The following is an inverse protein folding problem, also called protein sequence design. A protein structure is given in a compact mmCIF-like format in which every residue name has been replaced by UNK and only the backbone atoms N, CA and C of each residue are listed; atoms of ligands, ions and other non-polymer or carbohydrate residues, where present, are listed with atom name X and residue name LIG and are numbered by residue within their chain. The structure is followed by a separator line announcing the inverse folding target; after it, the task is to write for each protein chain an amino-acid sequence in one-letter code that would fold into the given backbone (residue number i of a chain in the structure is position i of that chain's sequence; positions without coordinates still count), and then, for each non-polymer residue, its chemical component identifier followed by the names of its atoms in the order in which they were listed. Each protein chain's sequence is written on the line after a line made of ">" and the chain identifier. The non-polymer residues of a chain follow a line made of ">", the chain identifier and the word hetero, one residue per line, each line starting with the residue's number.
data_IF_793884020720
#
_entry.id   IF_793884020720
#
_cell.length_a   1.000
_cell.length_b   1.000
_cell.length_c   1.000
_cell.angle_alpha   90.00
_cell.angle_beta   90.00
_cell.angle_gamma   90.00
#
_symmetry.space_group_name_H-M   'P 1'
#
loop_
_entity.id
_entity.type
_entity.pdbx_description
1 polymer ?
#
# COMPACT_ATOMS: atom_id res chain seq x y z
N UNK A 1 -11.09 6.70 16.40
CA UNK A 1 -10.26 7.31 15.46
C UNK A 1 -10.33 7.21 14.27
N UNK A 2 -10.99 8.06 13.43
CA UNK A 2 -11.14 7.90 12.05
C UNK A 2 -9.66 7.67 10.84
N UNK A 3 -9.95 7.22 10.07
CA UNK A 3 -9.07 6.76 9.20
C UNK A 3 -8.73 7.22 7.61
N UNK A 4 -8.27 8.20 7.23
CA UNK A 4 -8.09 8.80 6.03
C UNK A 4 -6.72 7.98 5.39
N UNK A 5 -7.08 7.48 4.31
CA UNK A 5 -6.71 6.37 3.06
C UNK A 5 -6.01 7.23 2.21
N UNK A 6 -4.75 7.07 2.12
CA UNK A 6 -4.40 7.78 0.64
C UNK A 6 -3.71 7.45 -0.25
N UNK A 7 -4.09 7.27 -1.79
CA UNK A 7 -4.40 6.08 -3.10
C UNK A 7 -3.54 6.92 -4.18
N UNK A 8 -2.85 6.21 -4.70
CA UNK A 8 -2.94 6.92 -6.65
C UNK A 8 -2.97 5.56 -7.52
N UNK A 9 -3.22 6.07 -8.64
CA UNK A 9 -3.20 5.12 -9.63
C UNK A 9 -2.10 4.45 -10.38
N UNK A 10 -1.14 4.98 -9.90
CA UNK A 10 0.41 4.21 -9.88
C UNK A 10 1.66 5.08 -9.31
N UNK A 11 2.68 4.50 -9.09
CA UNK A 11 4.03 5.00 -8.70
C UNK A 11 4.26 6.33 -8.87
N UNK A 12 4.73 7.28 -8.47
CA UNK A 12 5.64 8.34 -8.88
C UNK A 12 4.15 9.34 -9.25
N UNK A 13 3.09 9.58 -8.56
CA UNK A 13 2.14 10.48 -8.01
C UNK A 13 2.44 11.24 -7.50
N UNK A 14 3.04 11.34 -6.98
CA UNK A 14 3.19 11.90 -5.37
C UNK A 14 2.12 11.83 -3.88
N UNK A 15 2.01 10.51 -3.98
CA UNK A 15 1.17 10.15 -3.02
C UNK A 15 1.79 10.15 -1.49
N UNK A 16 2.78 9.45 -1.14
CA UNK A 16 3.60 9.56 -0.10
C UNK A 16 4.04 10.98 -0.10
N UNK A 17 4.42 11.71 -0.92
CA UNK A 17 4.51 13.29 -0.81
C UNK A 17 3.63 14.20 0.13
N UNK A 18 2.47 13.43 -0.35
CA UNK A 18 0.95 14.44 0.06
C UNK A 18 0.78 13.46 1.65
N UNK A 19 0.90 12.44 2.04
CA UNK A 19 0.53 11.41 3.02
C UNK A 19 1.34 11.61 4.10
N UNK A 20 3.01 12.24 3.96
CA UNK A 20 3.78 12.93 4.81
C UNK A 20 3.83 14.04 5.20
N UNK A 21 3.32 15.03 4.19
CA UNK A 21 2.97 16.12 4.69
C UNK A 21 1.24 16.39 6.03
N UNK A 22 0.46 15.87 5.31
CA UNK A 22 -0.55 15.18 6.22
C UNK A 22 -0.31 14.71 7.68
N UNK A 23 1.03 13.61 7.53
CA UNK A 23 1.26 12.91 9.03
C UNK A 23 1.70 14.19 9.96
N UNK A 24 2.67 15.36 9.57
CA UNK A 24 3.19 16.01 9.70
C UNK A 24 2.22 17.31 10.51
N UNK A 25 1.61 17.76 9.22
CA UNK A 25 0.54 18.98 10.14
C UNK A 25 -0.87 18.27 10.69
N UNK A 26 -1.16 17.13 10.73
CA UNK A 26 -2.26 16.47 11.62
C UNK A 26 -1.29 16.31 13.14
N UNK A 27 0.01 16.21 13.07
CA UNK A 27 0.62 16.06 14.43
C UNK A 27 -0.13 14.41 14.88
N UNK A 28 -0.51 13.37 14.09
CA UNK A 28 -1.31 12.46 14.35
C UNK A 28 -0.50 11.76 15.27
N UNK A 29 -1.17 10.53 16.30
CA UNK A 29 -0.96 9.95 16.94
C UNK A 29 -0.29 8.50 16.13
N UNK A 30 -1.02 8.16 15.22
CA UNK A 30 -0.89 6.87 14.40
C UNK A 30 -1.28 7.26 13.37
N UNK A 31 -0.18 6.39 12.10
CA UNK A 31 0.20 6.13 10.51
C UNK A 31 0.25 4.98 10.43
N UNK A 32 0.77 4.85 9.16
CA UNK A 32 0.98 3.61 8.20
C UNK A 32 1.26 3.65 7.12
N UNK A 33 2.58 3.22 6.33
CA UNK A 33 2.81 2.68 5.56
C UNK A 33 2.09 1.53 4.70
N UNK A 34 1.38 1.52 4.13
CA UNK A 34 1.12 0.16 3.42
C UNK A 34 1.71 -0.19 1.73
N UNK A 35 2.35 1.15 1.43
CA UNK A 35 3.41 0.63 0.65
C UNK A 35 4.53 -0.34 0.48
N UNK A 36 3.45 -1.62 0.81
CA UNK A 36 4.67 -2.61 1.62
C UNK A 36 5.76 -3.13 0.32
N UNK A 37 6.03 -3.17 -0.56
CA UNK A 37 6.66 -3.25 -1.89
C UNK A 37 7.99 -2.67 -1.98
N UNK A 38 7.80 -0.90 -1.61
CA UNK A 38 8.57 -0.34 -1.71
C UNK A 38 8.69 1.02 -0.33
N UNK A 39 8.23 0.79 0.81
CA UNK A 39 7.95 1.21 2.03
C UNK A 39 9.03 2.60 2.06
N UNK A 40 8.60 3.47 2.06
CA UNK A 40 9.30 4.83 2.03
C UNK A 40 8.75 6.19 2.75
N UNK A 41 7.43 6.00 4.14
CA UNK A 41 6.99 6.92 4.69
C UNK A 41 7.92 7.27 5.81
N UNK A 42 8.35 6.07 6.24
CA UNK A 42 9.71 5.72 7.59
C UNK A 42 10.78 6.71 7.32
N UNK A 43 11.32 6.78 6.35
CA UNK A 43 12.38 7.76 6.09
C UNK A 43 12.25 9.30 6.68
N UNK A 44 10.88 9.60 6.41
CA UNK A 44 10.36 11.31 6.38
C UNK A 44 10.38 11.74 7.90
N UNK A 45 10.12 10.76 9.04
CA UNK A 45 9.82 10.78 10.06
C UNK A 45 10.59 10.21 11.39
N UNK A 46 11.31 8.85 11.31
CA UNK A 46 11.87 7.81 11.98
C UNK A 46 13.39 7.73 11.69
N UNK A 47 14.30 9.03 11.35
CA UNK A 47 16.05 8.89 11.53
C UNK A 47 16.27 7.91 12.81
N UNK A 48 16.85 7.17 12.69
CA UNK A 48 17.47 6.41 13.82
C UNK A 48 16.41 5.63 15.01
N UNK A 49 15.14 5.44 14.55
CA UNK A 49 14.70 5.49 15.56
C UNK A 49 14.06 3.60 15.64
N UNK A 50 14.21 2.80 16.88
CA UNK A 50 14.21 1.55 17.12
C UNK A 50 12.56 1.17 16.32
N UNK A 51 12.42 0.00 16.14
CA UNK A 51 11.08 -0.80 15.79
C UNK A 51 11.49 -1.95 16.23
N UNK A 52 10.27 -2.65 16.48
CA UNK A 52 9.96 -4.37 16.32
C UNK A 52 9.54 -4.70 14.82
N UNK A 53 10.26 -6.25 14.82
CA UNK A 53 10.04 -6.31 13.70
C UNK A 53 9.31 -8.03 14.20
N UNK A 54 8.11 -8.36 12.86
CA UNK A 54 7.71 -10.09 13.19
C UNK A 54 7.54 -10.49 11.57
N UNK A 55 8.33 -11.63 11.51
CA UNK A 55 8.02 -12.56 10.17
C UNK A 55 6.75 -12.23 9.51
N UNK A 56 6.50 -12.48 8.57
CA UNK A 56 5.18 -12.20 8.07
C UNK A 56 5.18 -13.54 7.08
N UNK A 57 4.17 -14.41 7.29
CA UNK A 57 4.51 -15.73 6.34
C UNK A 57 3.31 -15.77 5.58
N UNK A 58 3.59 -15.76 3.98
CA UNK A 58 2.87 -16.04 2.81
C UNK A 58 2.20 -17.33 3.20
N UNK A 59 1.96 -17.71 2.29
CA UNK A 59 1.40 -19.35 1.59
C UNK A 59 2.42 -19.81 1.07
N UNK A 60 1.80 -21.45 2.36
CA UNK A 60 3.05 -22.37 2.55
C UNK A 60 3.76 -23.17 0.86
N UNK A 61 5.09 -23.22 1.04
CA UNK A 61 5.79 -23.73 -0.56
C UNK A 61 5.81 -25.05 -0.59
N UNK A 62 5.22 -26.07 -1.05
CA UNK A 62 5.29 -27.49 -1.38
C UNK A 62 7.22 -28.00 -1.27
N UNK A 63 7.54 -29.12 -0.45
CA UNK A 63 8.76 -29.63 -0.64
C UNK A 63 8.55 -30.77 -0.55
N UNK A 64 9.41 -31.63 -1.59
CA UNK A 64 9.89 -33.20 -1.88
C UNK A 64 10.70 -34.08 -1.21
N UNK A 65 10.42 -35.03 -0.13
CA UNK A 65 11.55 -35.37 0.54
C UNK A 65 11.75 -36.48 -0.73
N UNK A 66 13.41 -36.31 -1.00
CA UNK A 66 13.91 -37.43 -2.22
C UNK A 66 13.64 -38.58 -1.36
N UNK A 67 13.94 -39.36 0.09
CA UNK A 67 14.32 -40.49 0.28
C UNK A 67 12.32 -41.15 0.58
N UNK A 68 11.49 -40.47 0.55
CA UNK A 68 10.45 -41.03 0.21
C UNK A 68 9.41 -41.46 -1.02
N UNK A 69 10.27 -40.10 -1.97
CA UNK A 69 9.71 -39.75 -3.54
C UNK A 69 10.38 -41.20 -4.55
N UNK A 70 9.44 -41.97 -5.03
CA UNK A 70 8.80 -42.89 -6.09
C UNK A 70 9.10 -42.57 -7.50
N UNK A 71 9.51 -41.19 -7.59
CA UNK A 71 9.19 -40.51 -9.30
C UNK A 71 8.38 -40.58 -9.98
N UNK A 72 7.11 -40.89 -9.34
CA UNK A 72 6.17 -41.28 -10.52
C UNK A 72 5.19 -40.14 -10.75
N UNK A 73 5.83 -38.93 -10.86
CA UNK A 73 5.46 -37.86 -12.02
C UNK A 73 4.08 -36.85 -11.80
N UNK A 74 3.65 -37.61 -10.67
CA UNK A 74 2.09 -36.55 -10.99
C UNK A 74 2.02 -35.60 -10.34
N UNK A 75 2.73 -35.29 -9.07
CA UNK A 75 3.16 -33.79 -8.70
C UNK A 75 3.87 -32.89 -10.29
N UNK A 76 4.28 -33.43 -10.87
CA UNK A 76 4.60 -32.27 -12.16
C UNK A 76 3.11 -32.48 -12.93
N UNK A 77 3.04 -33.54 -12.85
CA UNK A 77 1.88 -33.27 -14.30
C UNK A 77 0.57 -32.54 -14.26
N UNK A 78 0.18 -32.55 -12.61
CA UNK A 78 -0.84 -31.70 -11.80
C UNK A 78 -0.32 -30.10 -11.30
N UNK A 79 1.46 -29.66 -11.92
CA UNK A 79 1.79 -28.54 -11.36
C UNK A 79 0.67 -27.50 -12.49
N UNK A 80 0.25 -26.52 -12.06
CA UNK A 80 -0.41 -25.47 -13.50
C UNK A 80 0.71 -24.58 -13.24
N UNK A 81 1.73 -24.55 -12.32
CA UNK A 81 2.76 -23.06 -12.07
C UNK A 81 3.90 -23.50 -12.83
N UNK A 82 3.93 -24.48 -13.21
CA UNK A 82 5.71 -25.34 -13.34
C UNK A 82 6.65 -25.45 -12.54
N UNK A 83 6.05 -25.29 -11.19
CA UNK A 83 7.09 -24.91 -10.09
C UNK A 83 7.68 -26.36 -9.65
N UNK A 84 7.43 -27.95 -10.54
CA UNK A 84 7.76 -28.56 -10.35
C UNK A 84 9.27 -29.20 -11.22
N UNK A 85 10.36 -29.19 -10.84
CA UNK A 85 11.47 -29.71 -11.73
C UNK A 85 11.82 -31.34 -11.75
N UNK A 86 11.69 -31.67 -13.12
CA UNK A 86 12.49 -33.06 -13.69
C UNK A 86 14.05 -33.36 -13.05
N UNK A 87 13.73 -34.51 -12.81
CA UNK A 87 15.16 -34.92 -12.41
C UNK A 87 15.35 -36.48 -12.02
N UNK A 88 16.50 -36.88 -11.32
CA UNK A 88 16.12 -38.41 -10.75
C UNK A 88 15.36 -38.70 -9.96
N UNK A 89 14.94 -37.62 -8.94
CA UNK A 89 14.07 -36.78 -8.05
C UNK A 89 13.42 -35.58 -8.57
N UNK A 90 12.03 -35.56 -8.76
CA UNK A 90 11.64 -34.28 -8.61
C UNK A 90 11.56 -33.31 -7.47
N UNK A 91 12.32 -32.12 -7.71
CA UNK A 91 11.83 -30.82 -6.61
C UNK A 91 11.04 -29.51 -6.78
N UNK A 92 11.03 -28.82 -6.22
CA UNK A 92 10.04 -27.69 -6.01
C UNK A 92 10.94 -26.67 -6.62
N UNK A 93 10.63 -25.77 -7.78
CA UNK A 93 11.20 -24.32 -7.28
C UNK A 93 10.17 -23.53 -6.53
N UNK A 94 10.56 -23.06 -5.20
CA UNK A 94 9.61 -22.24 -4.41
C UNK A 94 9.55 -20.88 -5.22
N UNK A 95 9.94 -20.12 -6.05
CA UNK A 95 10.08 -19.01 -6.70
C UNK A 95 8.42 -19.08 -7.22
N UNK A 96 8.49 -20.43 -8.15
CA UNK A 96 7.16 -20.36 -9.18
C UNK A 96 6.12 -21.45 -8.49
N UNK A 97 6.08 -21.58 -7.48
CA UNK A 97 5.32 -22.32 -6.77
C UNK A 97 4.21 -21.33 -6.09
N UNK A 98 2.88 -21.32 -6.28
CA UNK A 98 2.01 -20.44 -5.34
C UNK A 98 1.54 -21.38 -4.41
N UNK A 99 1.93 -22.57 -3.94
CA UNK A 99 1.29 -23.10 -3.01
C UNK A 99 0.41 -23.55 -2.66
N UNK A 100 -0.45 -24.04 -3.70
CA UNK A 100 -1.74 -24.15 -3.44
C UNK A 100 -2.37 -25.84 -2.91
N UNK A 101 -0.89 -26.13 -2.96
CA UNK A 101 -1.05 -28.06 -2.46
C UNK A 101 -1.38 -29.21 -3.21
N UNK A 102 -1.97 -28.78 -4.42
CA UNK A 102 -2.23 -29.91 -5.47
C UNK A 102 -1.41 -30.77 -5.29
N UNK A 103 -0.10 -30.56 -5.64
CA UNK A 103 1.15 -31.78 -5.59
C UNK A 103 0.98 -32.52 -4.80
N UNK A 104 0.98 -32.26 -3.02
CA UNK A 104 0.80 -33.15 -1.88
C UNK A 104 -0.45 -34.05 -1.83
N UNK A 105 -1.78 -33.37 -2.58
CA UNK A 105 -2.91 -34.42 -2.67
C UNK A 105 -2.72 -35.28 -3.45
N UNK A 106 -2.25 -35.44 -4.33
CA UNK A 106 -2.20 -36.16 -5.67
C UNK A 106 -0.71 -37.27 -5.21
N UNK A 107 0.16 -37.08 -4.32
CA UNK A 107 1.22 -38.04 -3.97
C UNK A 107 1.11 -38.91 -3.68
N UNK A 108 1.06 -40.17 -4.05
CA UNK A 108 0.22 -41.59 -3.84
C UNK A 108 1.48 -41.94 -2.35
N UNK A 109 2.60 -42.06 -1.95
CA UNK A 109 3.40 -41.95 -1.05
C UNK A 109 3.69 -40.72 0.23
N UNK A 110 2.92 -39.74 0.04
CA UNK A 110 2.80 -38.96 0.89
C UNK A 110 4.35 -38.20 1.36
N UNK A 111 4.93 -38.14 -0.33
CA UNK A 111 6.37 -37.34 -0.02
C UNK A 111 6.41 -36.12 -0.24
N UNK A 112 5.45 -35.49 -0.22
CA UNK A 112 5.23 -34.15 -0.27
C UNK A 112 4.94 -33.35 0.66
N UNK A 113 5.23 -32.12 1.31
CA UNK A 113 5.03 -31.26 3.00
C UNK A 113 5.16 -29.90 2.12
N UNK A 114 3.74 -29.43 2.89
CA UNK A 114 3.76 -28.04 2.98
C UNK A 114 4.47 -27.03 3.88
N UNK A 115 5.75 -26.59 3.25
CA UNK A 115 6.95 -26.07 4.42
C UNK A 115 5.95 -24.34 4.79
N UNK A 116 6.05 -23.66 5.86
CA UNK A 116 6.33 -22.34 5.97
C UNK A 116 7.00 -21.63 5.15
N UNK A 117 6.71 -20.56 4.74
CA UNK A 117 7.39 -19.40 4.04
C UNK A 117 7.50 -18.03 4.32
N UNK A 118 8.65 -17.64 4.58
CA UNK A 118 8.72 -15.92 4.81
C UNK A 118 8.92 -15.18 3.85
N UNK A 119 7.55 -14.45 3.56
CA UNK A 119 7.32 -13.80 2.30
C UNK A 119 7.74 -12.20 2.35
N UNK A 120 7.97 -12.00 4.30
CA UNK A 120 8.27 -10.01 4.24
C UNK A 120 8.68 -10.53 5.92
N UNK A 121 8.48 -8.86 5.86
CA UNK A 121 8.31 -8.55 7.90
C UNK A 121 7.62 -7.62 7.96
N UNK A 122 6.46 -7.57 9.10
CA UNK A 122 6.34 -6.48 9.61
C UNK A 122 6.76 -5.62 10.68
N UNK A 123 6.72 -4.30 10.46
CA UNK A 123 7.87 -3.27 11.08
C UNK A 123 6.86 -2.21 12.16
N UNK A 124 6.81 -2.31 13.68
CA UNK A 124 6.44 -1.32 14.02
C UNK A 124 7.09 -0.62 15.03
N UNK A 125 7.34 1.02 14.58
CA UNK A 125 7.56 1.67 15.45
C UNK A 125 6.52 2.54 16.60
N UNK A 126 6.96 2.46 17.49
CA UNK A 126 6.44 3.32 19.02
C UNK A 126 7.01 3.77 19.97
N UNK A 127 6.26 4.57 19.93
CA UNK A 127 7.07 5.65 21.33
C UNK A 127 5.56 5.38 22.03
N UNK A 128 5.92 7.20 23.63
CA UNK A 128 5.20 7.30 23.84
C UNK A 128 3.98 8.16 23.40
N UNK A 129 4.28 8.60 22.53
CA UNK A 129 3.71 9.96 21.78
C UNK A 129 2.69 9.58 20.48
N UNK A 130 3.41 8.49 19.42
CA UNK A 130 2.98 8.02 18.63
C UNK A 130 3.28 6.73 17.60
N UNK A 131 2.32 5.87 17.00
CA UNK A 131 2.17 4.32 16.63
C UNK A 131 2.56 5.19 14.83
N UNK A 132 3.41 4.33 14.06
CA UNK A 132 3.96 4.02 12.88
C UNK A 132 4.36 2.43 12.89
N UNK A 133 2.82 2.21 11.86
CA UNK A 133 3.12 0.71 10.85
C UNK A 133 3.19 0.34 9.94
N UNK A 134 4.43 -0.29 9.75
CA UNK A 134 4.38 -0.74 8.12
C UNK A 134 5.46 -1.75 8.25
N UNK A 135 5.77 -2.49 6.99
CA UNK A 135 5.92 -3.72 6.49
C UNK A 135 7.03 -3.87 5.46
N UNK A 136 7.63 -5.06 4.78
CA UNK A 136 8.44 -5.29 3.95
C UNK A 136 8.27 -6.21 3.39
N UNK A 137 8.12 -6.56 2.59
CA UNK A 137 7.99 -7.46 1.44
C UNK A 137 9.40 -8.48 1.08
N UNK A 138 9.54 -9.13 0.51
CA UNK A 138 11.08 -9.72 0.18
C UNK A 138 10.94 -9.94 -0.95
N UNK A 139 11.70 -9.47 -2.10
CA UNK A 139 12.30 -9.16 -3.47
C UNK A 139 11.34 -10.82 -3.92
N UNK A 140 10.42 -10.86 -5.09
CA UNK A 140 10.36 -11.46 -5.87
C UNK A 140 9.01 -12.13 -5.56
N UNK A 141 8.15 -11.72 -4.25
CA UNK A 141 6.57 -12.08 -3.83
C UNK A 141 6.02 -11.11 -4.08
N UNK A 142 4.66 -11.88 -4.37
CA UNK A 142 3.64 -11.10 -5.30
C UNK A 142 2.72 -10.04 -4.13
N UNK A 143 2.60 -8.53 -3.99
CA UNK A 143 2.00 -8.32 -3.18
C UNK A 143 0.79 -8.39 -2.91
N UNK A 144 0.93 -8.52 -0.97
CA UNK A 144 -0.12 -9.20 -0.07
C UNK A 144 -0.63 -7.86 0.42
N UNK A 145 -1.97 -8.05 -0.09
CA UNK A 145 -3.27 -7.54 0.74
C UNK A 145 -3.35 -8.06 1.52
N UNK A 146 -2.85 -8.98 2.10
CA UNK A 146 -3.06 -9.72 3.64
C UNK A 146 -1.86 -8.85 4.16
N UNK A 147 -0.88 -8.77 3.84
CA UNK A 147 0.21 -7.38 4.52
C UNK A 147 -0.18 -6.60 4.70
N UNK A 148 -1.04 -5.87 3.90
CA UNK A 148 -1.92 -4.47 3.95
C UNK A 148 -2.16 -4.97 5.08
N UNK A 149 -3.21 -5.55 5.09
CA UNK A 149 -4.30 -5.73 6.35
C UNK A 149 -3.52 -6.04 7.48
N UNK A 150 -2.60 -6.30 7.94
CA UNK A 150 -2.15 -6.90 9.21
C UNK A 150 -0.81 -5.27 9.69
N UNK A 151 -0.46 -4.62 8.70
CA UNK A 151 -0.20 -2.91 8.81
C UNK A 151 -1.08 -2.09 9.31
N UNK A 152 -2.20 -2.50 8.98
CA UNK A 152 -3.38 -1.76 9.00
C UNK A 152 -3.95 -1.65 10.73
N UNK A 153 -4.01 -3.52 10.68
CA UNK A 153 -4.13 -3.73 12.19
C UNK A 153 -3.21 -3.77 13.40
N UNK A 154 -1.85 -3.81 12.89
CA UNK A 154 -1.08 -2.66 13.94
C UNK A 154 -1.04 -1.85 14.36
N UNK A 155 -1.29 -1.06 13.11
CA UNK A 155 -1.15 0.49 13.61
C UNK A 155 -2.76 0.80 14.72
N UNK A 156 -3.92 -0.04 14.25
CA UNK A 156 -4.98 0.26 15.16
C UNK A 156 -4.82 -0.43 16.47
N UNK A 157 -4.27 -1.46 16.61
CA UNK A 157 -4.13 -2.10 17.73
C UNK A 157 -2.86 -1.41 18.80
N UNK A 158 -2.08 -0.44 18.51
CA UNK A 158 -1.43 0.19 19.21
C UNK A 158 -1.58 1.41 19.09
N UNK A 159 -2.67 2.07 18.57
CA UNK A 159 -3.06 3.53 18.84
C UNK A 159 -3.63 3.83 19.95
N UNK A 160 -3.21 5.12 20.18
CA UNK A 160 -4.30 5.25 21.65
C UNK A 160 -5.47 5.61 21.40
N UNK A 161 -6.10 5.66 22.63
CA UNK A 161 -7.40 5.80 22.37
C UNK A 161 -7.82 7.45 22.15
N UNK A 162 -7.22 8.15 22.94
CA UNK A 162 -7.56 9.03 22.36
C UNK A 162 -7.25 9.91 20.50
N UNK A 163 -6.34 8.91 19.68
CA UNK A 163 -6.30 9.31 18.75
C UNK A 163 -7.68 9.84 17.38
N UNK A 164 -7.38 10.57 17.22
CA UNK A 164 -8.55 11.11 16.54
C UNK A 164 -8.84 10.70 14.65
N UNK A 165 -8.11 10.74 14.25
CA UNK A 165 -7.62 10.39 13.45
C UNK A 165 -6.06 9.61 12.85
N UNK A 166 -6.04 9.05 11.62
CA UNK A 166 -4.83 7.90 11.71
C UNK A 166 -4.55 8.25 9.99
N UNK A 167 -3.76 8.52 9.91
CA UNK A 167 -3.04 9.02 7.94
C UNK A 167 -2.47 7.45 7.75
N UNK A 168 -2.77 6.77 6.78
CA UNK A 168 -2.48 5.61 5.95
C UNK A 168 -2.13 6.23 4.29
N UNK A 169 -1.11 5.76 4.37
CA UNK A 169 -0.03 6.06 3.20
C UNK A 169 -0.25 4.77 2.11
N UNK A 170 -1.42 4.57 1.23
CA UNK A 170 -2.08 3.39 0.61
C UNK A 170 -0.58 2.90 -0.53
N UNK A 171 -0.96 1.74 -1.19
CA UNK A 171 -0.08 1.22 -2.02
C UNK A 171 -1.08 2.22 -3.54
N UNK A 172 0.21 2.06 -4.40
CA UNK A 172 0.12 2.48 -6.09
C UNK A 172 -0.97 1.09 -6.51
N UNK A 173 -1.73 1.85 -8.02
CA UNK A 173 -2.37 0.74 -8.17
C UNK A 173 -3.70 -0.06 -8.31
N UNK A 174 -4.51 -0.77 -8.50
CA UNK A 174 -5.46 -1.28 -8.58
C UNK A 174 -6.01 -3.04 -7.95
N UNK A 175 -5.19 -3.24 -7.19
CA UNK A 175 -4.42 -4.59 -6.83
C UNK A 175 -5.15 -4.82 -5.68
N UNK A 176 -4.68 -6.19 -4.78
CA UNK A 176 -5.45 -6.70 -3.77
C UNK A 176 -4.91 -5.64 -2.75
N UNK A 177 -3.69 -4.82 -2.73
CA UNK A 177 -3.21 -3.89 -1.52
C UNK A 177 -4.12 -3.19 -1.44
N UNK A 178 -4.30 -2.34 -2.68
CA UNK A 178 -5.37 -1.06 -2.54
C UNK A 178 -6.76 -1.62 -1.93
N UNK A 179 -7.70 -2.69 -2.58
CA UNK A 179 -8.52 -3.60 -2.09
C UNK A 179 -8.43 -3.41 -0.19
N UNK A 180 -7.21 -3.95 0.48
CA UNK A 180 -7.26 -4.16 1.61
C UNK A 180 -6.43 -2.90 2.66
N UNK A 181 -6.11 -1.80 1.62
CA UNK A 181 -6.03 -0.55 2.20
C UNK A 181 -7.68 0.38 1.85
N UNK A 182 -8.33 -0.45 1.57
CA UNK A 182 -9.60 1.00 1.05
C UNK A 182 -10.55 -0.07 2.44
N UNK A 183 -10.60 -1.25 2.88
CA UNK A 183 -11.05 -1.95 3.83
C UNK A 183 -11.14 -1.31 5.19
N UNK A 184 -12.13 -0.70 5.62
CA UNK A 184 -12.62 -0.08 7.01
C UNK A 184 -11.96 1.28 7.24
N UNK A 185 -12.18 1.93 5.82
CA UNK A 185 -11.13 3.58 6.14
C UNK A 185 -12.87 4.10 6.11
N UNK A 186 -12.32 5.38 6.85
CA UNK A 186 -13.75 6.24 6.63
C UNK A 186 -13.78 7.52 5.22
N UNK A 187 -12.51 7.92 5.08
CA UNK A 187 -12.35 8.80 3.74
C UNK A 187 -10.77 8.31 3.24
N UNK A 188 -11.15 8.47 1.51
CA UNK A 188 -10.16 8.43 0.60
C UNK A 188 -9.73 9.67 0.01
N UNK A 189 -8.41 10.36 -0.11
CA UNK A 189 -8.27 11.01 -0.99
C UNK A 189 -7.35 10.29 -2.28
N UNK A 190 -7.29 10.17 -2.85
CA UNK A 190 -7.15 10.07 -4.28
C UNK A 190 -6.42 10.97 -4.83
N UNK A 191 -5.19 11.17 -5.00
CA UNK A 191 -3.38 11.76 -5.28
C UNK A 191 -3.80 11.64 -7.14
N UNK A 192 -3.99 12.11 -7.98
CA UNK A 192 -4.03 11.82 -9.54
C UNK A 192 -2.87 12.57 -9.92
N UNK A 193 -2.32 12.44 -11.17
CA UNK A 193 -1.32 12.96 -12.16
C UNK A 193 -1.71 13.50 -13.59
N UNK A 194 -1.79 14.56 -14.11
CA UNK A 194 -2.69 14.43 -15.16
C UNK A 194 -1.63 13.71 -16.53
N UNK A 195 -1.75 12.50 -16.55
CA UNK A 195 -1.01 11.80 -17.52
C UNK A 195 -2.02 10.42 -17.48
N UNK A 196 -1.99 10.33 -19.04
CA UNK A 196 -2.72 9.35 -20.03
C UNK A 196 -3.19 8.10 -18.92
N UNK A 197 -1.85 7.35 -18.51
CA UNK A 197 -1.99 6.48 -17.77
C UNK A 197 -2.81 6.80 -16.41
N UNK A 198 -2.41 8.06 -15.87
CA UNK A 198 -2.22 8.39 -14.56
C UNK A 198 -4.14 8.80 -14.22
N UNK A 199 -4.85 9.45 -15.53
CA UNK A 199 -6.51 9.36 -15.75
C UNK A 199 -6.99 8.13 -15.64
N UNK A 200 -6.31 7.01 -16.38
CA UNK A 200 -7.03 6.18 -16.71
C UNK A 200 -7.02 4.83 -15.53
N UNK A 201 -5.85 5.06 -14.91
CA UNK A 201 -5.85 4.20 -13.36
C UNK A 201 -6.54 4.73 -11.88
N UNK A 202 -6.34 6.02 -12.15
CA UNK A 202 -7.47 6.99 -11.15
C UNK A 202 -8.95 6.36 -11.37
N UNK A 203 -9.24 6.42 -12.59
CA UNK A 203 -10.81 5.99 -12.56
C UNK A 203 -11.20 4.40 -11.91
N UNK A 204 -9.60 3.54 -12.05
CA UNK A 204 -10.07 2.27 -11.70
C UNK A 204 -10.15 2.36 -10.72
N UNK A 205 -9.43 3.14 -9.72
CA UNK A 205 -9.01 3.12 -8.52
C UNK A 205 -10.45 3.37 -7.94
N UNK A 206 -11.28 4.68 -8.82
CA UNK A 206 -12.95 5.56 -8.46
C UNK A 206 -13.46 4.04 -8.28
N UNK A 207 -13.34 3.61 -8.99
CA UNK A 207 -14.52 2.46 -9.59
C UNK A 207 -14.12 1.34 -8.11
N UNK A 208 -13.10 0.94 -7.99
CA UNK A 208 -12.35 0.00 -7.01
C UNK A 208 -13.25 0.68 -5.60
N UNK A 209 -13.18 2.10 -5.53
CA UNK A 209 -13.08 2.50 -4.02
C UNK A 209 -14.84 2.80 -3.62
N UNK A 210 -15.53 2.98 -4.97
CA UNK A 210 -17.12 2.90 -4.64
C UNK A 210 -17.89 1.87 -4.19
N UNK A 211 -17.31 0.62 -4.23
CA UNK A 211 -17.43 -0.68 -3.83
C UNK A 211 -17.30 -0.85 -2.32
N UNK A 212 -16.95 0.12 -1.78
CA UNK A 212 -16.10 -0.11 -0.18
C UNK A 212 -17.33 1.03 0.60
N UNK A 213 -18.39 2.15 0.12
CA UNK A 213 -18.68 2.89 0.46
C UNK A 213 -18.36 3.96 1.19
N UNK A 214 -16.82 4.30 0.81
CA UNK A 214 -16.43 4.97 1.81
C UNK A 214 -16.24 6.42 0.74
N UNK A 215 -16.13 7.75 1.59
CA UNK A 215 -16.14 9.19 0.98
C UNK A 215 -14.69 8.92 0.35
N UNK A 216 -15.17 9.47 -1.02
CA UNK A 216 -13.85 9.74 -1.54
C UNK A 216 -14.13 11.05 -2.08
N UNK A 217 -12.78 11.69 -1.83
CA UNK A 217 -12.21 12.67 -2.59
C UNK A 217 -10.77 12.72 -2.99
N UNK A 218 -11.08 14.00 -4.17
CA UNK A 218 -9.46 13.78 -5.16
C UNK A 218 -8.94 15.29 -5.13
N UNK A 219 -7.76 15.51 -5.56
CA UNK A 219 -6.76 16.50 -5.56
C UNK A 219 -6.11 15.67 -6.66
N UNK A 220 -5.41 17.28 -7.19
CA UNK A 220 -4.36 16.46 -8.76
C UNK A 220 -3.38 17.10 -8.54
N UNK A 221 -2.03 16.47 -8.29
CA UNK A 221 -1.05 16.76 -8.14
C UNK A 221 -0.06 17.03 -9.28
N UNK A 222 0.68 17.83 -9.42
CA UNK A 222 1.44 18.43 -11.10
C UNK A 222 0.53 18.96 -11.72
N UNK A 223 -0.53 19.29 -11.16
CA UNK A 223 -1.35 19.70 -11.86
C UNK A 223 -1.36 20.10 -13.62
N UNK A 224 0.09 21.24 -13.65
CA UNK A 224 0.60 22.42 -14.57
C UNK A 224 1.41 21.57 -15.82
N UNK A 225 1.46 20.13 -15.49
CA UNK A 225 2.22 19.52 -16.68
C UNK A 225 1.42 18.94 -17.45
N UNK A 226 0.25 19.14 -17.82
CA UNK A 226 -0.55 18.97 -18.38
C UNK A 226 -2.40 19.66 -18.17
N UNK A 227 -2.39 20.91 -18.61
CA UNK A 227 -3.55 21.20 -18.11
C UNK A 227 -4.68 20.42 -18.77
N UNK A 228 -4.91 20.20 -20.04
CA UNK A 228 -5.56 19.63 -20.80
C UNK A 228 -6.54 18.24 -19.99
N UNK A 229 -5.32 17.61 -19.65
CA UNK A 229 -5.96 16.32 -18.64
C UNK A 229 -6.09 16.79 -17.52
N UNK A 230 -6.03 17.97 -16.77
CA UNK A 230 -6.00 18.28 -15.11
C UNK A 230 -7.66 18.65 -15.48
N UNK A 231 -7.77 19.52 -16.83
CA UNK A 231 -9.38 19.79 -16.77
C UNK A 231 -10.39 18.77 -16.79
N UNK A 232 -9.68 17.33 -18.06
CA UNK A 232 -10.87 16.08 -17.88
C UNK A 232 -10.67 15.61 -16.55
N UNK A 233 -9.73 15.53 -15.80
CA UNK A 233 -10.38 15.47 -14.22
C UNK A 233 -10.87 16.10 -13.25
N UNK A 234 -11.01 17.04 -13.79
CA UNK A 234 -11.87 18.51 -12.94
C UNK A 234 -13.42 18.17 -13.78
N UNK A 235 -13.37 17.97 -14.40
CA UNK A 235 -15.20 17.45 -15.31
C UNK A 235 -15.70 16.15 -14.81
N UNK A 236 -14.41 15.06 -15.06
CA UNK A 236 -14.77 13.66 -14.46
C UNK A 236 -15.53 14.04 -12.68
N UNK A 237 -14.36 15.09 -12.42
CA UNK A 237 -14.92 15.10 -10.27
C UNK A 237 -16.39 15.44 -10.37
N UNK A 238 -16.59 16.47 -11.38
CA UNK A 238 -18.05 16.87 -11.69
C UNK A 238 -18.96 16.10 -11.80
N UNK A 239 -18.75 14.88 -12.97
CA UNK A 239 -19.95 14.37 -13.87
C UNK A 239 -20.70 12.97 -12.81
N UNK A 240 -19.23 12.80 -11.87
CA UNK A 240 -19.06 11.33 -10.86
C UNK A 240 -19.73 11.91 -9.18
N UNK A 241 -19.86 12.97 -9.35
CA UNK A 241 -20.19 13.69 -8.17
C UNK A 241 -19.06 13.31 -6.78
N UNK A 242 -17.45 13.94 -7.51
CA UNK A 242 -16.32 13.05 -6.33
C UNK A 242 -15.91 14.78 -6.29
N UNK A 243 -16.06 14.58 -4.66
CA UNK A 243 -15.45 16.16 -3.86
C UNK A 243 -13.94 16.42 -4.82
N UNK A 244 -13.64 17.66 -5.12
CA UNK A 244 -12.60 17.98 -5.70
C UNK A 244 -11.96 19.06 -4.75
N UNK A 245 -10.90 18.78 -3.90
CA UNK A 245 -10.12 19.37 -3.09
C UNK A 245 -8.92 20.17 -3.18
N UNK A 246 -8.72 20.21 -4.32
CA UNK A 246 -7.33 21.06 -5.36
C UNK A 246 -6.78 20.70 -5.66
N UNK A 247 -5.57 21.63 -6.25
CA UNK A 247 -4.54 21.14 -7.09
C UNK A 247 -3.20 21.46 -6.19
N UNK A 248 -2.31 20.60 -6.98
CA UNK A 248 -1.27 20.89 -6.50
C UNK A 248 -0.16 21.20 -7.71
N UNK A 249 0.48 22.28 -7.44
CA UNK A 249 1.73 22.44 -8.75
C UNK A 249 2.87 21.53 -9.06
N UNK A 250 3.67 21.41 -9.82
CA UNK A 250 5.08 20.92 -10.25
C UNK A 250 5.74 22.16 -9.35
N UNK A 251 6.42 21.18 -8.53
CA UNK A 251 7.38 22.66 -7.51
C UNK A 251 8.74 21.01 -7.17
N UNK A 252 9.74 22.18 -7.85
CA UNK A 252 11.37 21.27 -7.17
C UNK A 252 11.28 21.12 -5.67
N UNK A 253 10.81 22.15 -4.28
CA UNK A 253 11.46 21.94 -3.64
C UNK A 253 10.60 20.50 -2.85
N UNK A 254 9.53 20.01 -3.53
CA UNK A 254 9.10 18.81 -3.45
C UNK A 254 10.07 17.90 -3.10
N UNK A 255 10.82 17.47 -4.28
CA UNK A 255 11.65 16.87 -5.07
C UNK A 255 13.11 16.93 -3.82
N UNK A 256 13.24 18.28 -3.13
CA UNK A 256 14.20 19.01 -2.33
C UNK A 256 14.41 17.97 -0.97
N UNK A 257 13.11 18.41 -0.85
CA UNK A 257 12.14 17.45 0.72
C UNK A 257 12.71 16.60 1.14
N UNK A 258 11.78 15.68 0.09
CA UNK A 258 12.17 13.74 -0.09
C UNK A 258 13.17 13.65 0.36
N UNK A 259 14.36 14.03 -1.03
CA UNK A 259 15.69 14.15 -0.79
C UNK A 259 16.58 14.43 0.58
N UNK A 260 15.94 14.96 1.06
CA UNK A 260 16.68 15.19 2.50
C UNK A 260 15.44 14.71 3.73
N UNK A 261 15.07 13.68 3.32
CA UNK A 261 13.98 12.97 4.39
C UNK A 261 12.82 13.98 5.56
N UNK A 262 12.35 15.33 5.00
CA UNK A 262 11.35 15.97 5.21
C UNK A 262 10.45 15.77 4.43
N UNK A 263 9.21 16.45 5.31
CA UNK A 263 7.90 16.43 4.59
C UNK A 263 8.00 17.84 3.80
N UNK A 264 7.30 18.06 2.50
CA UNK A 264 7.17 19.26 1.83
C UNK A 264 7.20 20.31 2.25
N UNK A 265 5.81 20.70 3.51
CA UNK A 265 5.41 21.47 4.22
C UNK A 265 6.85 22.25 5.05
N UNK A 266 7.78 21.60 5.66
CA UNK A 266 8.37 22.18 6.08
C UNK A 266 9.27 23.23 5.10
N UNK A 267 9.38 23.04 3.96
CA UNK A 267 9.90 24.15 3.03
C UNK A 267 8.96 24.90 2.35
N UNK A 268 9.51 25.89 2.18
CA UNK A 268 8.76 26.86 1.39
C UNK A 268 8.59 26.56 -0.09
N UNK A 269 7.16 26.91 -0.82
CA UNK A 269 7.47 26.06 -1.90
C UNK A 269 5.36 26.37 -2.50
N UNK A 270 5.28 26.43 -3.39
CA UNK A 270 3.85 26.54 -4.24
C UNK A 270 2.96 25.19 -3.69
N UNK A 271 3.75 24.16 -4.21
CA UNK A 271 3.37 22.70 -3.52
C UNK A 271 2.92 22.33 -1.81
N UNK A 272 4.00 23.05 -1.09
CA UNK A 272 4.14 22.99 0.50
C UNK A 272 2.90 23.76 0.57
N UNK A 273 2.38 25.40 0.05
CA UNK A 273 1.08 25.55 0.57
C UNK A 273 -0.12 24.92 -0.03
N UNK A 274 0.05 24.76 -1.29
CA UNK A 274 -1.31 24.02 -1.89
C UNK A 274 -1.64 22.39 -1.32
N UNK A 275 -0.87 22.19 -0.56
CA UNK A 275 -1.05 20.73 -0.03
C UNK A 275 -1.57 21.23 1.41
N UNK A 276 -0.79 22.38 2.50
CA UNK A 276 -1.46 23.14 3.60
C UNK A 276 -3.05 23.58 3.53
N UNK A 277 -3.36 23.86 1.86
CA UNK A 277 -4.70 24.43 1.73
C UNK A 277 -5.89 23.34 1.87
N UNK A 278 -5.13 22.20 0.63
CA UNK A 278 -6.30 21.10 0.76
C UNK A 278 -5.69 20.14 2.52
N UNK A 279 -4.86 20.37 2.97
CA UNK A 279 -5.45 19.63 4.35
C UNK A 279 -6.47 20.39 5.35
N UNK A 280 -6.30 21.47 4.99
CA UNK A 280 -7.16 22.41 5.84
C UNK A 280 -8.83 21.93 5.50
N UNK A 281 -9.48 21.85 4.09
CA UNK A 281 -10.52 21.83 3.56
C UNK A 281 -10.71 20.14 3.88
N UNK A 282 -9.72 19.19 4.36
CA UNK A 282 -10.16 17.61 4.68
C UNK A 282 -10.43 17.81 6.09
N UNK A 283 -9.46 18.44 6.84
CA UNK A 283 -9.79 18.21 8.20
C UNK A 283 -10.62 18.65 8.79
N UNK A 284 -10.78 19.83 8.57
CA UNK A 284 -12.87 20.53 8.80
C UNK A 284 -13.94 19.33 8.11
N UNK A 285 -13.35 18.76 7.91
CA UNK A 285 -14.96 17.60 7.04
C UNK A 285 -14.59 16.42 7.59
N UNK A 286 -13.30 15.65 8.04
CA UNK A 286 -13.03 14.77 8.44
C UNK A 286 -13.35 14.72 10.45
N UNK A 287 -14.02 15.91 10.86
CA UNK A 287 -13.90 16.12 11.66
C UNK A 287 -15.40 16.83 12.40
N UNK A 288 -15.76 17.23 11.21
CA UNK A 288 -17.46 18.16 11.19
C UNK A 288 -18.55 17.01 11.26
N UNK A 289 -18.22 15.60 11.13
CA UNK A 289 -19.28 14.97 11.03
C UNK A 289 -19.38 13.76 12.63
N UNK A 290 -19.21 14.78 13.71
CA UNK A 290 -19.76 14.61 15.05
C UNK A 290 -21.34 15.29 15.20
#
# INVERSE_FOLDING_TARGET
>A
MKQLLILSGKGGTGKTTVASAFVSLSKTQAYADCDVDAPNLHLINHNNESYSSKEFYGLKKAYINPDICIACGLCYEHCRFDAIIEGEIFCVDTNSCEGCAVCKLVCPVNAITMKPNIVGALMLYKNEERVFSTAKLNPGNGNSGLLVSEVKKQMKNNAKEDTRVAIIDGSPGIGCPVIASLSAVDMVLIVAEPSLSGFSDMERIIKTARTFETQIILCINKYDINTRITEQIEKMCEEEQIEFVGKIPYDTSAIVAINNNRPVTDYEGKASDAIKQIYIKITERLLDKV
#
